data_IF_047527742482
#
_entry.id   IF_047527742482
#
_cell.length_a   1.000
_cell.length_b   1.000
_cell.length_c   1.000
_cell.angle_alpha   90.00
_cell.angle_beta   90.00
_cell.angle_gamma   90.00
#
_symmetry.space_group_name_H-M   'P 1'
#
loop_
_entity.id
_entity.type
_entity.pdbx_description
1 polymer ?
#
# COMPACT_ATOMS: atom_id res chain seq x y z
N UNK A 1 2.78 -6.22 -17.13
CA UNK A 1 2.79 -4.67 -16.62
C UNK A 1 3.80 -4.86 -15.86
N UNK A 2 4.84 -4.00 -16.31
CA UNK A 2 5.86 -3.78 -16.00
C UNK A 2 6.28 -2.83 -15.41
N UNK A 3 5.67 -2.52 -13.86
CA UNK A 3 5.83 -1.84 -12.92
C UNK A 3 7.19 -1.37 -12.26
N UNK A 4 7.90 -0.49 -12.92
CA UNK A 4 9.58 0.14 -12.92
C UNK A 4 9.54 0.13 -11.62
N UNK A 5 9.67 -0.82 -10.17
CA UNK A 5 9.74 -0.62 -8.89
C UNK A 5 11.33 0.05 -8.82
N UNK A 6 11.22 1.25 -8.92
CA UNK A 6 12.70 2.02 -8.09
C UNK A 6 12.92 0.84 -6.96
N UNK A 7 14.16 0.15 -7.21
CA UNK A 7 14.58 -0.63 -6.10
C UNK A 7 14.27 -0.24 -4.69
N UNK A 8 13.62 -1.69 -3.65
CA UNK A 8 13.09 -1.48 -2.61
C UNK A 8 13.90 -0.54 -1.49
N UNK A 9 15.08 -0.38 -1.82
CA UNK A 9 15.68 0.42 -1.08
C UNK A 9 14.61 2.11 -1.19
N UNK A 10 14.60 2.45 -2.21
CA UNK A 10 14.30 3.32 -2.44
C UNK A 10 12.99 4.26 -1.64
N UNK A 11 11.90 3.00 -1.54
CA UNK A 11 10.94 3.15 -0.68
C UNK A 11 10.99 3.69 0.50
N UNK A 12 12.45 2.45 1.10
CA UNK A 12 12.23 2.41 2.45
C UNK A 12 13.11 3.80 2.95
N UNK A 13 14.31 4.45 2.21
CA UNK A 13 14.55 5.53 2.64
C UNK A 13 13.87 6.84 2.73
N UNK A 14 12.73 6.81 1.80
CA UNK A 14 11.91 7.68 2.14
C UNK A 14 11.06 7.88 3.34
N UNK A 15 10.61 6.08 3.60
CA UNK A 15 10.30 6.05 4.77
C UNK A 15 11.01 6.45 6.24
N UNK A 16 12.43 5.86 6.34
CA UNK A 16 13.26 6.44 7.08
C UNK A 16 13.04 7.49 7.48
N UNK A 17 13.08 8.89 6.29
CA UNK A 17 13.56 10.30 6.99
C UNK A 17 12.04 10.70 6.98
N UNK A 18 10.74 10.28 6.61
CA UNK A 18 9.73 10.49 7.20
C UNK A 18 9.54 10.04 8.72
N UNK A 19 9.96 9.21 9.15
CA UNK A 19 10.08 8.87 10.44
C UNK A 19 11.51 9.39 10.89
N UNK A 20 12.63 10.06 10.70
CA UNK A 20 13.38 10.57 11.61
C UNK A 20 12.73 12.17 11.92
N UNK A 21 12.33 12.89 10.79
CA UNK A 21 11.35 13.85 11.14
C UNK A 21 10.49 13.92 12.12
N UNK A 22 9.62 12.83 12.59
CA UNK A 22 8.77 12.27 13.15
C UNK A 22 8.63 10.88 13.82
N UNK A 23 9.67 11.26 14.80
CA UNK A 23 9.92 9.66 15.16
C UNK A 23 8.94 8.87 16.46
N UNK A 24 7.76 9.69 16.88
CA UNK A 24 6.86 9.38 17.61
C UNK A 24 5.34 9.56 16.93
N UNK A 25 5.37 9.78 15.31
CA UNK A 25 4.16 9.59 14.79
C UNK A 25 3.78 8.64 13.79
N UNK A 26 2.62 8.20 13.91
CA UNK A 26 1.86 7.15 12.87
C UNK A 26 1.27 7.87 11.87
N UNK A 27 1.80 7.37 10.22
CA UNK A 27 1.83 8.24 9.12
C UNK A 27 0.31 7.07 8.18
N UNK A 28 -0.66 8.15 7.86
CA UNK A 28 -2.12 7.10 7.26
C UNK A 28 -1.94 7.68 5.59
N UNK A 29 -1.95 6.36 4.77
CA UNK A 29 -1.77 6.93 3.45
C UNK A 29 -3.29 6.06 3.00
N UNK A 30 -4.31 6.85 2.76
CA UNK A 30 -5.45 6.29 2.03
C UNK A 30 -4.95 6.19 0.51
N UNK A 31 -5.51 5.30 -0.10
CA UNK A 31 -5.68 5.13 -1.44
C UNK A 31 -6.47 5.95 -2.27
N UNK A 32 -6.54 6.27 -3.54
CA UNK A 32 -7.03 7.31 -4.43
C UNK A 32 -8.45 6.49 -4.66
N UNK A 33 -9.14 7.06 -4.89
CA UNK A 33 -10.29 6.25 -4.78
C UNK A 33 -10.85 5.96 -6.83
N UNK A 34 -11.36 4.76 -6.96
CA UNK A 34 -11.86 4.93 -8.46
C UNK A 34 -12.32 5.66 -8.99
N UNK A 35 -12.11 6.13 -10.13
CA UNK A 35 -13.26 7.19 -10.72
C UNK A 35 -14.27 7.10 -11.91
N UNK A 36 -15.00 6.91 -11.34
CA UNK A 36 -16.23 6.56 -12.87
C UNK A 36 -15.94 7.65 -14.09
N UNK A 37 -16.26 7.00 -15.04
CA UNK A 37 -15.95 8.23 -15.96
C UNK A 37 -17.40 8.41 -17.31
N UNK A 38 -18.15 7.02 -17.19
CA UNK A 38 -19.41 6.86 -17.91
C UNK A 38 -19.87 5.72 -17.19
N UNK A 39 -21.54 5.19 -17.24
CA UNK A 39 -22.20 4.71 -15.99
C UNK A 39 -20.87 3.64 -15.43
N UNK A 40 -20.48 2.35 -15.88
CA UNK A 40 -19.91 1.11 -15.57
C UNK A 40 -18.38 1.19 -15.91
N UNK A 41 -18.39 2.59 -16.62
CA UNK A 41 -16.68 2.20 -17.34
C UNK A 41 -15.94 3.22 -16.54
N UNK A 42 -14.59 2.90 -15.79
CA UNK A 42 -13.86 3.66 -15.02
C UNK A 42 -12.57 4.68 -15.78
N UNK A 43 -12.41 5.55 -15.63
CA UNK A 43 -10.74 6.19 -15.67
C UNK A 43 -10.18 5.51 -15.70
N UNK A 44 -8.70 5.45 -15.85
CA UNK A 44 -7.40 4.69 -16.30
C UNK A 44 -7.15 5.20 -14.36
N UNK A 45 -7.17 4.10 -14.01
CA UNK A 45 -6.49 4.17 -12.17
C UNK A 45 -5.32 5.10 -12.28
N UNK A 46 -5.04 5.87 -11.30
CA UNK A 46 -3.75 6.56 -11.08
C UNK A 46 -3.72 6.86 -9.41
N UNK A 47 -2.96 6.19 -8.49
CA UNK A 47 -3.03 6.45 -7.37
C UNK A 47 -2.48 7.55 -6.68
N UNK A 48 -2.78 8.04 -5.16
CA UNK A 48 -2.73 9.08 -4.51
C UNK A 48 -0.92 9.43 -4.94
N UNK A 49 -0.37 10.42 -4.93
CA UNK A 49 0.73 10.61 -4.74
C UNK A 49 1.66 10.48 -3.45
N UNK A 50 1.45 10.83 -2.47
CA UNK A 50 1.72 10.64 -1.53
C UNK A 50 1.87 9.02 -1.01
N UNK A 51 0.86 8.53 -1.21
CA UNK A 51 0.79 7.23 -1.03
C UNK A 51 1.47 6.26 -1.76
N UNK A 52 1.49 6.93 -3.26
CA UNK A 52 2.58 6.19 -4.23
C UNK A 52 4.08 6.47 -3.67
N UNK A 53 4.12 7.21 -3.30
CA UNK A 53 5.47 8.66 -2.73
C UNK A 53 6.46 7.11 -2.20
N UNK A 54 5.83 7.02 -1.06
CA UNK A 54 6.38 5.94 -0.14
C UNK A 54 6.33 4.50 0.01
N UNK A 55 5.00 4.09 -1.32
CA UNK A 55 4.87 2.71 -0.91
C UNK A 55 5.30 2.07 -2.57
N UNK A 56 5.36 3.08 -3.75
CA UNK A 56 4.99 2.34 -5.22
C UNK A 56 4.10 1.46 -5.00
N UNK A 57 2.95 1.47 -4.56
CA UNK A 57 1.77 0.53 -4.72
C UNK A 57 0.75 0.99 -5.40
N UNK A 58 0.10 0.49 -6.44
CA UNK A 58 -0.75 1.13 -7.79
C UNK A 58 -2.23 0.45 -7.71
N UNK A 59 -2.08 -0.72 -6.86
CA UNK A 59 -3.79 -0.75 -6.97
C UNK A 59 -4.87 -0.52 -6.00
N UNK A 60 -6.17 -0.10 -6.19
CA UNK A 60 -7.07 0.91 -5.35
C UNK A 60 -7.44 -0.28 -4.10
N UNK A 61 -8.45 0.24 -3.40
CA UNK A 61 -8.66 -0.23 -2.06
C UNK A 61 -7.89 -0.54 -1.33
N UNK A 62 -6.75 0.30 -0.69
CA UNK A 62 -5.84 0.21 -0.27
C UNK A 62 -5.35 1.11 0.42
N UNK A 63 -5.23 0.43 1.79
CA UNK A 63 -4.94 1.26 3.32
C UNK A 63 -3.33 1.09 3.71
N UNK A 64 -2.17 2.13 3.87
CA UNK A 64 -1.09 2.25 3.93
C UNK A 64 -1.00 3.01 5.56
N UNK A 65 -0.62 2.04 6.78
CA UNK A 65 0.31 2.94 8.11
C UNK A 65 1.39 2.39 7.72
N UNK A 66 2.39 3.87 8.28
CA UNK A 66 3.97 3.77 8.67
C UNK A 66 3.59 4.01 10.31
N UNK A 67 4.48 2.99 10.87
CA UNK A 67 4.54 3.15 12.09
C UNK A 67 6.05 3.54 12.24
N UNK A 68 6.18 3.91 13.48
CA UNK A 68 7.45 3.80 14.22
C UNK A 68 8.27 2.38 14.97
N UNK A 69 9.24 2.33 15.21
CA UNK A 69 9.73 0.61 15.64
C UNK A 69 10.18 0.21 14.56
N UNK A 70 10.63 0.15 13.64
CA UNK A 70 11.41 -0.80 12.89
C UNK A 70 12.27 -1.90 13.30
N UNK A 71 11.72 -3.28 12.95
CA UNK A 71 12.35 -4.49 13.68
C UNK A 71 13.29 -4.82 13.03
N UNK A 72 13.59 -4.25 11.32
CA UNK A 72 14.47 -4.88 10.55
C UNK A 72 15.92 -3.86 10.19
N UNK A 73 17.37 -4.60 10.50
CA UNK A 73 18.23 -3.60 10.47
C UNK A 73 18.26 -2.79 8.92
N UNK A 74 18.66 -1.22 9.30
CA UNK A 74 18.51 -0.34 8.54
C UNK A 74 16.73 0.58 8.10
N UNK A 75 15.86 -0.01 9.20
CA UNK A 75 14.57 0.85 9.06
C UNK A 75 14.12 1.11 10.47
N UNK A 76 13.95 1.75 10.60
CA UNK A 76 13.01 2.89 12.11
C UNK A 76 12.02 2.59 12.27
N UNK A 77 10.98 1.62 10.70
CA UNK A 77 9.42 2.09 10.94
C UNK A 77 9.33 0.99 10.33
N UNK A 78 7.90 0.39 10.34
CA UNK A 78 6.87 -0.24 10.47
C UNK A 78 6.04 -0.34 9.42
N UNK A 79 6.00 -0.52 8.44
CA UNK A 79 4.57 -1.02 7.19
C UNK A 79 3.76 -1.76 7.26
N UNK A 80 2.22 -1.50 7.67
CA UNK A 80 1.54 -2.28 7.45
C UNK A 80 0.57 -1.75 6.50
N UNK A 81 0.59 -2.66 5.42
CA UNK A 81 -0.86 -2.41 4.29
C UNK A 81 -2.33 -3.11 4.01
N UNK A 82 -3.03 -2.67 3.86
CA UNK A 82 -4.40 -2.96 3.91
C UNK A 82 -4.65 -3.28 2.43
N UNK A 83 -5.03 -4.11 1.95
CA UNK A 83 -5.33 -4.60 0.19
C UNK A 83 -6.32 -5.57 -0.01
N UNK A 84 -6.79 -5.59 -1.07
CA UNK A 84 -7.69 -6.37 -1.43
C UNK A 84 -6.72 -7.74 -1.66
N UNK A 85 -7.43 -9.29 -1.06
CA UNK A 85 -7.13 -10.58 -1.48
C UNK A 85 -7.29 -10.63 -3.00
N UNK A 86 -6.59 -11.84 -3.34
CA UNK A 86 -6.80 -12.01 -4.64
C UNK A 86 -8.06 -12.92 -4.72
N UNK A 87 -8.81 -12.78 -6.08
CA UNK A 87 -10.47 -13.24 -5.98
C UNK A 87 -9.93 -13.89 -7.42
N UNK A 88 -9.65 -14.87 -7.86
CA UNK A 88 -9.79 -15.57 -9.21
C UNK A 88 -11.35 -15.32 -9.92
N UNK A 89 -12.21 -15.05 -9.57
CA UNK A 89 -13.56 -14.37 -10.77
C UNK A 89 -13.59 -13.49 -11.16
N UNK A 90 -12.61 -12.38 -9.87
CA UNK A 90 -12.57 -10.83 -10.45
C UNK A 90 -11.49 -10.56 -11.46
N UNK A 91 -10.22 -11.20 -11.00
CA UNK A 91 -9.11 -11.42 -11.76
C UNK A 91 -9.57 -11.63 -13.49
N UNK A 92 -10.73 -12.68 -13.99
CA UNK A 92 -10.68 -12.74 -14.87
C UNK A 92 -11.32 -11.50 -15.52
N UNK A 93 -12.05 -10.75 -14.82
CA UNK A 93 -12.40 -9.40 -15.44
C UNK A 93 -11.12 -8.39 -15.47
N UNK A 94 -11.37 -7.91 -13.97
CA UNK A 94 -10.35 -6.67 -14.19
C UNK A 94 -8.78 -6.85 -13.35
N UNK A 95 -8.04 -7.83 -13.86
CA UNK A 95 -6.81 -8.13 -14.05
C UNK A 95 -6.51 -8.69 -13.20
N UNK A 96 -5.13 -9.29 -12.98
CA UNK A 96 -4.30 -9.76 -11.97
C UNK A 96 -4.59 -8.67 -10.57
N UNK A 97 -4.60 -9.23 -9.31
CA UNK A 97 -3.80 -8.19 -8.53
C UNK A 97 -3.09 -9.20 -7.27
N UNK A 98 -2.19 -8.48 -6.70
CA UNK A 98 -0.85 -8.74 -5.76
C UNK A 98 -1.59 -9.99 -5.35
N UNK A 99 -2.50 -8.86 -4.31
CA UNK A 99 -2.76 -10.01 -2.95
C UNK A 99 -2.17 -9.62 -1.61
N UNK A 100 -2.19 -10.53 -0.64
CA UNK A 100 -2.00 -10.32 0.84
C UNK A 100 -0.01 -10.69 0.85
N UNK A 101 0.00 -11.89 -0.09
CA UNK A 101 1.41 -12.77 0.00
C UNK A 101 2.20 -12.17 -0.66
N UNK A 102 1.74 -11.62 -2.26
CA UNK A 102 2.57 -10.98 -3.31
C UNK A 102 3.31 -9.52 -3.17
N UNK A 103 1.92 -9.19 -2.23
CA UNK A 103 2.11 -7.48 -1.89
C UNK A 103 3.47 -7.20 -0.70
N UNK A 104 3.07 -8.54 0.51
CA UNK A 104 4.37 -8.63 0.95
C UNK A 104 5.74 -8.83 0.71
N UNK A 105 5.87 -9.54 0.07
CA UNK A 105 6.75 -10.09 -0.84
C UNK A 105 7.31 -9.03 -1.67
N UNK A 106 6.65 -8.35 -2.24
CA UNK A 106 7.52 -7.84 -3.50
C UNK A 106 7.96 -5.82 -2.98
N UNK A 107 6.56 -5.80 -2.29
CA UNK A 107 6.88 -4.28 -1.64
C UNK A 107 7.79 -4.49 -0.35
N UNK A 108 8.00 -5.40 0.05
CA UNK A 108 8.90 -5.81 1.34
C UNK A 108 8.14 -4.73 3.07
N UNK A 109 6.56 -5.39 2.77
CA UNK A 109 5.64 -4.77 3.74
C UNK A 109 5.90 -5.98 4.68
N UNK A 110 6.12 -5.30 5.87
CA UNK A 110 6.05 -5.54 7.13
C UNK A 110 4.48 -6.65 7.65
N UNK A 111 3.57 -5.98 7.13
CA UNK A 111 2.15 -6.58 7.71
C UNK A 111 1.17 -6.37 6.48
N UNK A 112 0.41 -7.31 6.26
CA UNK A 112 -0.71 -7.26 5.20
C UNK A 112 -1.67 -7.46 5.77
N UNK A 113 -3.12 -7.02 5.31
CA UNK A 113 -4.25 -7.10 6.03
C UNK A 113 -5.58 -7.55 4.84
N UNK A 114 -6.25 -7.98 5.13
CA UNK A 114 -7.55 -7.47 3.34
C UNK A 114 -8.05 -5.89 4.13
N UNK A 115 -8.19 -5.40 3.08
CA UNK A 115 -8.94 -3.59 3.06
C UNK A 115 -10.10 -4.11 4.02
N UNK A 116 -11.03 -4.78 3.82
CA UNK A 116 -12.59 -5.71 4.88
C UNK A 116 -12.09 -5.69 6.33
N UNK A 117 -10.98 -5.64 6.87
CA UNK A 117 -10.92 -5.51 8.44
C UNK A 117 -10.36 -4.90 8.94
N UNK A 118 -9.98 -3.42 8.22
CA UNK A 118 -9.86 -2.26 8.52
C UNK A 118 -10.35 -1.52 9.55
N UNK A 119 -11.58 -1.45 9.52
CA UNK A 119 -11.98 -1.23 10.60
C UNK A 119 -12.20 -1.63 11.94
N UNK A 120 -11.96 -3.14 11.99
CA UNK A 120 -11.83 -3.76 13.51
C UNK A 120 -10.72 -3.98 13.79
N UNK A 121 -8.96 -3.56 12.69
CA UNK A 121 -8.48 -3.98 13.60
C UNK A 121 -7.33 -2.26 13.68
N UNK A 122 -8.00 -1.43 13.42
CA UNK A 122 -7.75 -0.03 14.03
C UNK A 122 -8.50 0.20 15.46
N UNK A 123 -8.25 1.37 16.47
CA UNK A 123 -8.82 1.61 17.22
C UNK A 123 -9.66 2.29 16.89
N UNK A 124 -10.44 2.57 17.58
CA UNK A 124 -11.76 3.97 17.62
C UNK A 124 -11.37 4.98 18.48
#
# INVERSE_FOLDING_TARGET
MMATVLGSNYYNERRNKLIADYPDAAFIFPCAPEKIRNADVFFPYRQESNFYYVSGFEEPSSFLIVLPGGKKVGRNHQVVLFLREKDRQKELWFGKRFGLKDAKAYFEIDETHEISTLEKELPT
#
